data_IF_901871399057
#
_entry.id   IF_901871399057
#
_cell.length_a   1.000
_cell.length_b   1.000
_cell.length_c   1.000
_cell.angle_alpha   90.00
_cell.angle_beta   90.00
_cell.angle_gamma   90.00
#
_symmetry.space_group_name_H-M   'P 1'
#
loop_
_entity.id
_entity.type
_entity.pdbx_description
1 polymer ?
#
# COMPACT_ATOMS: atom_id res chain seq x y z
N UNK A 1 27.04 58.96 -31.60
CA UNK A 1 28.05 57.79 -30.74
C UNK A 1 26.76 57.59 -29.99
N UNK A 2 26.30 56.62 -30.00
CA UNK A 2 24.88 56.05 -29.51
C UNK A 2 25.47 54.67 -28.42
N UNK A 3 24.72 54.85 -27.40
CA UNK A 3 25.08 54.00 -26.09
C UNK A 3 23.49 53.43 -26.19
N UNK A 4 23.77 51.97 -26.25
CA UNK A 4 22.98 50.71 -26.09
C UNK A 4 22.96 50.49 -24.89
N UNK A 5 21.49 50.85 -23.99
CA UNK A 5 20.92 50.66 -22.74
C UNK A 5 20.32 49.04 -23.02
N UNK A 6 20.73 48.11 -22.39
CA UNK A 6 20.14 46.82 -22.47
C UNK A 6 19.30 46.53 -21.26
N UNK A 7 17.50 46.87 -21.77
CA UNK A 7 16.94 46.13 -20.69
C UNK A 7 16.88 44.66 -20.38
N UNK A 8 17.37 44.52 -19.24
CA UNK A 8 17.06 43.11 -18.11
C UNK A 8 15.74 42.56 -17.79
N UNK A 9 15.27 41.67 -18.58
CA UNK A 9 13.94 41.47 -18.52
C UNK A 9 13.83 40.18 -17.24
N UNK A 10 13.24 40.91 -16.02
CA UNK A 10 12.62 40.42 -14.79
C UNK A 10 11.84 39.57 -15.23
N UNK A 11 12.40 37.39 -15.57
CA UNK A 11 11.06 36.86 -15.22
C UNK A 11 10.64 36.46 -13.81
N UNK A 12 9.16 36.87 -14.16
CA UNK A 12 8.40 36.73 -13.39
C UNK A 12 8.17 35.79 -12.69
N UNK A 13 8.74 34.63 -11.85
CA UNK A 13 8.06 32.90 -11.57
C UNK A 13 6.75 32.95 -11.00
N UNK A 14 5.71 32.79 -12.42
CA UNK A 14 4.61 32.31 -12.02
C UNK A 14 4.63 30.78 -11.25
N UNK A 15 3.89 31.52 -9.70
CA UNK A 15 3.90 30.31 -9.10
C UNK A 15 2.36 29.18 -9.63
N UNK A 16 2.91 28.32 -9.53
CA UNK A 16 2.04 27.05 -10.52
C UNK A 16 0.44 27.36 -9.23
N UNK A 17 -0.84 27.25 -9.37
CA UNK A 17 -1.73 27.20 -8.87
C UNK A 17 -1.67 25.66 -8.10
N UNK A 18 -1.93 25.54 -6.67
CA UNK A 18 -2.42 23.87 -6.27
C UNK A 18 -3.10 23.26 -6.74
N UNK A 19 -2.21 22.22 -6.67
CA UNK A 19 -2.99 21.15 -8.28
C UNK A 19 -4.12 20.76 -6.77
N UNK A 20 -5.20 21.14 -6.84
CA UNK A 20 -6.72 20.96 -6.90
C UNK A 20 -6.94 19.89 -7.61
N UNK A 21 -6.96 18.36 -6.65
CA UNK A 21 -7.31 17.13 -6.57
C UNK A 21 -8.40 16.99 -7.57
N UNK A 22 -8.84 17.16 -8.57
CA UNK A 22 -9.76 16.88 -9.65
C UNK A 22 -10.84 15.45 -9.42
N UNK A 23 -12.04 15.66 -8.36
CA UNK A 23 -12.42 14.51 -8.17
C UNK A 23 -12.99 13.38 -9.25
N UNK A 24 -12.82 12.47 -8.54
CA UNK A 24 -12.77 11.06 -9.74
C UNK A 24 -14.30 11.32 -10.22
N UNK A 25 -14.51 11.26 -11.71
CA UNK A 25 -15.85 10.87 -12.60
C UNK A 25 -16.65 9.60 -12.33
N UNK A 26 -17.79 9.79 -12.36
CA UNK A 26 -18.45 8.76 -12.34
C UNK A 26 -18.92 8.17 -13.65
N UNK A 27 -18.77 7.07 -14.18
CA UNK A 27 -19.07 6.26 -15.59
C UNK A 27 -20.65 6.62 -16.09
N UNK A 28 -21.10 6.45 -15.03
CA UNK A 28 -22.36 6.92 -15.69
C UNK A 28 -23.27 8.13 -14.81
N UNK A 29 -23.74 9.09 -15.25
CA UNK A 29 -24.49 10.00 -14.01
C UNK A 29 -24.16 10.72 -13.27
N UNK A 30 -22.89 11.84 -13.41
CA UNK A 30 -22.19 12.74 -12.29
C UNK A 30 -23.44 13.25 -11.43
N UNK A 31 -24.55 13.19 -11.31
CA UNK A 31 -25.91 13.49 -10.16
C UNK A 31 -26.35 12.82 -9.33
N UNK A 32 -26.10 11.69 -9.20
CA UNK A 32 -26.53 10.70 -7.78
C UNK A 32 -26.21 10.18 -6.79
N UNK A 33 -25.47 11.28 -5.98
CA UNK A 33 -25.03 10.26 -4.69
C UNK A 33 -26.18 10.18 -3.71
N UNK A 34 -26.53 8.45 -3.50
CA UNK A 34 -27.78 8.50 -2.79
C UNK A 34 -27.33 8.50 -1.63
N UNK A 35 -27.33 9.70 -0.87
CA UNK A 35 -27.14 9.71 0.20
C UNK A 35 -27.08 9.34 2.02
N UNK A 36 -28.97 8.03 1.51
CA UNK A 36 -29.50 7.56 2.41
C UNK A 36 -28.81 5.80 2.28
N UNK A 37 -28.22 5.71 0.77
CA UNK A 37 -27.39 4.23 1.05
C UNK A 37 -26.57 4.24 1.76
N UNK A 38 -25.90 3.14 2.68
CA UNK A 38 -24.93 2.65 3.56
C UNK A 38 -23.71 2.69 2.55
N UNK A 39 -24.00 2.93 0.97
CA UNK A 39 -22.46 3.01 0.86
C UNK A 39 -23.20 3.88 -0.78
N UNK A 40 -22.12 4.76 -1.24
CA UNK A 40 -22.34 6.04 -2.04
C UNK A 40 -21.61 5.45 -3.37
N UNK A 41 -22.54 5.40 -4.76
CA UNK A 41 -21.68 4.62 -5.81
C UNK A 41 -20.92 6.21 -5.88
N UNK A 42 -19.27 6.15 -5.92
CA UNK A 42 -18.47 6.97 -5.93
C UNK A 42 -17.50 6.56 -6.24
N UNK A 43 -16.17 6.78 -7.57
CA UNK A 43 -15.68 6.42 -7.61
C UNK A 43 -14.25 7.90 -7.80
N UNK A 44 -12.88 7.07 -7.95
CA UNK A 44 -11.50 7.86 -8.19
C UNK A 44 -10.75 7.36 -9.52
N UNK A 45 -11.28 6.43 -10.17
CA UNK A 45 -10.99 6.37 -11.03
C UNK A 45 -11.50 7.39 -12.59
N UNK A 46 -10.69 7.36 -13.20
CA UNK A 46 -11.57 8.44 -14.76
C UNK A 46 -11.26 7.42 -15.97
N UNK A 47 -11.80 7.43 -16.40
CA UNK A 47 -11.81 6.92 -17.82
C UNK A 47 -10.29 6.27 -18.53
N UNK A 48 -9.23 7.65 -18.29
CA UNK A 48 -8.04 7.15 -18.91
C UNK A 48 -7.33 6.34 -17.72
N UNK A 49 -7.62 6.28 -16.32
CA UNK A 49 -7.51 5.17 -15.32
C UNK A 49 -7.87 4.04 -15.89
N UNK A 50 -8.76 3.68 -16.29
CA UNK A 50 -9.11 2.61 -16.78
C UNK A 50 -8.76 1.72 -17.84
N UNK A 51 -8.40 2.97 -18.78
CA UNK A 51 -7.75 2.54 -20.40
C UNK A 51 -6.57 1.78 -19.92
N UNK A 52 -5.65 2.69 -18.87
CA UNK A 52 -4.39 2.14 -18.65
C UNK A 52 -4.74 1.11 -17.64
N UNK A 53 -5.55 0.78 -16.86
CA UNK A 53 -5.86 -0.36 -15.99
C UNK A 53 -5.83 -1.89 -17.51
N UNK A 54 -6.61 -1.61 -17.72
CA UNK A 54 -7.45 -2.43 -18.76
C UNK A 54 -5.78 -2.68 -20.02
N UNK A 55 -4.67 -2.24 -20.06
CA UNK A 55 -3.40 -2.14 -20.82
C UNK A 55 -2.30 -2.25 -20.02
N UNK A 56 -2.74 -2.51 -18.85
CA UNK A 56 -1.85 -3.02 -17.46
C UNK A 56 -0.12 -1.77 -17.80
N UNK A 57 -0.55 -0.43 -17.68
CA UNK A 57 -0.27 0.73 -17.53
C UNK A 57 -0.60 1.76 -16.91
N UNK A 58 -1.36 1.15 -15.38
CA UNK A 58 -2.03 2.37 -14.81
C UNK A 58 -0.71 2.00 -13.39
N UNK A 59 0.04 2.47 -13.58
CA UNK A 59 1.67 2.48 -12.61
C UNK A 59 1.37 2.92 -10.92
N UNK A 60 0.13 3.87 -10.65
CA UNK A 60 -0.16 4.43 -9.61
C UNK A 60 -1.54 3.84 -9.38
N UNK A 61 -1.69 2.70 -9.33
CA UNK A 61 -2.69 1.73 -9.16
C UNK A 61 -3.55 2.12 -7.39
N UNK A 62 -1.88 2.27 -6.85
CA UNK A 62 -2.22 2.09 -5.23
C UNK A 62 -2.64 3.43 -4.60
N UNK A 63 -3.30 4.20 -6.04
CA UNK A 63 -3.94 5.88 -5.31
C UNK A 63 -5.56 5.58 -5.29
N UNK A 64 -5.93 4.60 -5.66
CA UNK A 64 -7.08 4.23 -6.31
C UNK A 64 -7.81 2.82 -5.85
N UNK A 65 -7.13 2.05 -5.97
CA UNK A 65 -6.81 0.69 -5.46
C UNK A 65 -7.22 0.51 -3.93
N UNK A 66 -7.38 -0.28 -2.93
CA UNK A 66 -7.67 0.04 -1.19
C UNK A 66 -8.39 0.61 -0.76
N UNK A 67 -8.27 1.00 0.40
CA UNK A 67 -8.87 1.89 1.48
C UNK A 67 -8.59 3.71 1.40
N UNK A 68 -9.16 4.94 1.07
CA UNK A 68 -8.66 5.88 1.28
C UNK A 68 -9.46 6.86 1.96
N UNK A 69 -9.01 7.36 2.71
CA UNK A 69 -9.99 8.74 3.53
C UNK A 69 -10.64 9.99 2.72
N UNK A 70 -11.61 10.33 2.63
CA UNK A 70 -12.34 11.00 1.86
C UNK A 70 -13.14 11.98 2.27
N UNK A 71 -13.48 12.89 2.02
CA UNK A 71 -14.81 13.63 2.09
C UNK A 71 -15.86 13.90 0.87
N UNK A 72 -16.26 13.37 1.03
CA UNK A 72 -17.78 13.83 -0.03
C UNK A 72 -19.44 14.21 0.40
N UNK A 73 -19.59 15.31 -0.26
CA UNK A 73 -20.63 16.00 -0.11
C UNK A 73 -20.49 16.36 1.91
N UNK A 74 -19.32 17.14 1.86
CA UNK A 74 -19.18 17.30 3.38
C UNK A 74 -19.33 16.58 4.42
N UNK A 75 -19.44 15.08 3.58
CA UNK A 75 -19.36 13.56 4.83
C UNK A 75 -17.87 12.92 4.99
N UNK A 76 -17.22 12.97 5.97
CA UNK A 76 -15.96 12.07 5.79
C UNK A 76 -16.37 10.91 6.01
N UNK A 77 -15.39 9.61 5.65
CA UNK A 77 -15.54 8.86 5.39
C UNK A 77 -14.37 7.76 4.30
N UNK A 78 -14.71 6.93 3.90
CA UNK A 78 -13.70 6.24 3.48
C UNK A 78 -14.03 5.43 1.81
N UNK A 79 -13.05 5.96 0.69
CA UNK A 79 -13.20 5.03 -0.53
C UNK A 79 -12.98 3.99 -0.71
N UNK A 80 -13.47 2.75 -0.96
CA UNK A 80 -12.92 1.56 -1.03
C UNK A 80 -12.73 0.83 -2.71
N UNK A 81 -12.07 0.10 -2.90
CA UNK A 81 -11.62 0.05 -4.46
C UNK A 81 -11.16 -1.30 -4.55
N UNK A 82 -11.64 -2.83 -5.01
CA UNK A 82 -10.77 -3.85 -5.12
C UNK A 82 -11.31 -4.40 -6.92
N UNK A 83 -9.72 -4.93 -6.90
CA UNK A 83 -10.20 -6.13 -8.38
C UNK A 83 -10.99 -7.11 -8.24
N UNK A 84 -11.77 -7.81 -8.39
CA UNK A 84 -12.12 -9.07 -8.47
C UNK A 84 -13.09 -9.24 -9.36
N UNK A 85 -12.72 -9.98 -10.62
CA UNK A 85 -13.14 -9.74 -11.88
C UNK A 85 -14.56 -10.82 -12.11
N UNK A 86 -14.13 -11.78 -11.46
CA UNK A 86 -15.22 -13.13 -11.36
C UNK A 86 -16.26 -13.14 -10.15
N UNK A 87 -16.06 -12.10 -9.47
CA UNK A 87 -16.94 -11.74 -8.29
C UNK A 87 -18.47 -11.78 -8.67
N UNK A 88 -19.34 -12.37 -7.96
CA UNK A 88 -20.69 -11.95 -7.96
C UNK A 88 -21.28 -10.89 -7.64
N UNK A 89 -20.49 -10.44 -6.03
CA UNK A 89 -20.98 -9.76 -4.86
C UNK A 89 -19.61 -9.50 -4.27
N UNK A 90 -19.26 -8.88 -4.00
CA UNK A 90 -18.30 -7.50 -3.11
C UNK A 90 -19.00 -6.81 -1.96
N UNK A 91 -18.78 -7.03 -0.80
CA UNK A 91 -19.09 -6.23 0.25
C UNK A 91 -17.57 -5.47 1.15
N UNK A 92 -17.66 -4.34 1.89
CA UNK A 92 -16.60 -4.42 2.71
C UNK A 92 -17.23 -4.70 4.11
N UNK A 93 -16.72 -5.70 5.06
CA UNK A 93 -17.00 -5.86 5.95
C UNK A 93 -16.13 -5.61 7.13
N UNK A 94 -15.98 -5.27 8.59
CA UNK A 94 -15.26 -4.91 9.52
C UNK A 94 -16.29 -4.50 10.97
N UNK A 95 -15.73 -4.06 11.74
CA UNK A 95 -15.84 -3.85 13.34
C UNK A 95 -17.50 -2.97 13.26
N UNK A 96 -17.20 -1.80 12.19
CA UNK A 96 -18.12 -0.93 11.83
C UNK A 96 -19.38 -1.19 11.58
N UNK A 97 -19.87 -2.51 10.96
CA UNK A 97 -20.55 -3.17 10.75
C UNK A 97 -21.33 -4.86 11.52
N UNK A 98 -20.57 -4.70 11.89
CA UNK A 98 -20.69 -6.40 13.04
C UNK A 98 -20.03 -7.73 12.02
N UNK A 99 -19.35 -7.07 11.04
CA UNK A 99 -18.96 -8.22 10.20
C UNK A 99 -20.32 -8.61 9.07
N UNK A 100 -21.15 -7.87 8.94
CA UNK A 100 -22.05 -8.25 8.15
C UNK A 100 -22.11 -7.89 6.63
N UNK A 101 -22.22 -8.94 5.70
CA UNK A 101 -21.87 -9.24 4.14
C UNK A 101 -23.02 -8.33 3.73
N UNK A 102 -24.20 -8.16 4.22
CA UNK A 102 -25.47 -7.12 3.51
C UNK A 102 -25.09 -5.74 3.40
N UNK A 103 -24.36 -5.39 4.52
CA UNK A 103 -24.51 -3.86 4.98
C UNK A 103 -23.73 -3.10 3.90
N UNK A 104 -22.84 -3.52 3.59
CA UNK A 104 -21.94 -2.30 2.65
C UNK A 104 -21.60 -3.24 1.37
N UNK A 105 -22.61 -3.50 0.39
CA UNK A 105 -22.02 -4.06 -1.18
C UNK A 105 -21.38 -2.61 -1.73
N UNK A 106 -20.42 -2.88 -2.36
CA UNK A 106 -19.59 -2.39 -3.20
C UNK A 106 -20.55 -2.85 -4.89
N UNK A 107 -20.03 -1.56 -5.22
CA UNK A 107 -20.75 -1.05 -6.56
C UNK A 107 -19.65 -2.28 -8.05
N UNK A 108 -19.78 -2.95 -8.79
CA UNK A 108 -18.83 -3.45 -9.93
C UNK A 108 -19.31 -1.80 -11.08
N UNK A 109 -18.17 -1.84 -11.79
CA UNK A 109 -18.02 -0.67 -12.99
C UNK A 109 -18.66 -1.53 -13.26
N UNK A 110 -19.65 -0.84 -14.68
CA UNK A 110 -19.81 -1.30 -15.84
C UNK A 110 -19.01 -1.31 -16.80
N UNK A 111 -17.69 -0.63 -17.21
CA UNK A 111 -16.82 -1.02 -18.18
C UNK A 111 -16.47 -2.09 -18.51
N UNK A 112 -16.68 -3.46 -17.31
CA UNK A 112 -15.99 -4.70 -17.79
C UNK A 112 -14.34 -4.84 -17.32
N UNK A 113 -14.46 -3.31 -16.32
CA UNK A 113 -12.76 -3.93 -15.81
C UNK A 113 -12.89 -4.52 -14.86
N UNK A 114 -14.16 -5.39 -14.12
CA UNK A 114 -14.14 -5.89 -12.74
C UNK A 114 -13.78 -5.61 -11.12
N UNK A 115 -13.62 -4.05 -11.37
CA UNK A 115 -13.20 -3.38 -10.52
C UNK A 115 -14.59 -2.82 -9.83
N UNK A 116 -14.64 -3.38 -8.24
CA UNK A 116 -15.63 -2.99 -7.37
C UNK A 116 -15.77 -1.59 -6.38
N UNK A 117 -16.29 -0.82 -6.39
CA UNK A 117 -15.56 0.20 -5.28
C UNK A 117 -17.16 0.68 -4.78
N UNK A 118 -16.60 1.81 -4.11
CA UNK A 118 -18.06 2.81 -3.24
C UNK A 118 -17.02 3.47 -2.31
N UNK A 119 -17.55 5.07 -1.85
CA UNK A 119 -17.19 5.47 -0.83
C UNK A 119 -18.76 4.86 0.51
N UNK A 120 -17.92 4.65 1.85
CA UNK A 120 -19.09 4.40 3.24
C UNK A 120 -18.38 5.35 4.16
N UNK A 121 -19.66 6.03 4.28
CA UNK A 121 -19.63 7.36 5.36
C UNK A 121 -19.41 6.70 6.39
N UNK A 122 -18.80 8.17 7.34
CA UNK A 122 -18.74 7.91 8.68
C UNK A 122 -17.45 6.75 8.99
N UNK A 123 -17.10 6.26 8.83
CA UNK A 123 -15.41 5.00 8.50
C UNK A 123 -14.26 6.14 9.10
N UNK A 124 -14.02 5.82 10.35
CA UNK A 124 -12.68 6.11 10.73
C UNK A 124 -11.29 5.78 10.51
N UNK A 125 -10.66 6.53 10.55
CA UNK A 125 -9.07 5.44 10.88
C UNK A 125 -9.14 4.68 12.06
N UNK A 126 -8.43 3.68 11.49
CA UNK A 126 -7.97 2.21 12.03
C UNK A 126 -9.36 1.18 12.65
N UNK A 127 -10.35 1.92 11.43
CA UNK A 127 -11.16 0.39 11.67
C UNK A 127 -10.88 -0.83 10.67
N UNK A 128 -11.03 -2.06 11.50
CA UNK A 128 -10.36 -3.26 10.77
C UNK A 128 -11.61 -3.49 9.65
N UNK A 129 -11.23 -4.19 8.84
CA UNK A 129 -11.84 -4.41 7.47
C UNK A 129 -11.39 -5.70 6.65
N UNK A 130 -12.19 -6.57 6.23
CA UNK A 130 -11.98 -7.36 4.91
C UNK A 130 -13.27 -6.84 3.78
N UNK A 131 -12.34 -7.21 2.41
CA UNK A 131 -13.93 -7.77 1.32
C UNK A 131 -14.20 -8.97 1.60
N UNK A 132 -15.87 -8.97 1.73
CA UNK A 132 -16.91 -10.56 1.37
C UNK A 132 -16.55 -10.42 0.12
N UNK A 133 -16.03 -11.57 -0.69
CA UNK A 133 -16.33 -11.54 -2.13
C UNK A 133 -17.53 -12.91 -1.84
N UNK A 134 -18.20 -12.84 -3.12
CA UNK A 134 -19.06 -14.34 -3.32
C UNK A 134 -18.58 -14.21 -4.79
N UNK A 135 -17.27 -15.11 -5.02
CA UNK A 135 -16.79 -15.54 -6.07
C UNK A 135 -17.50 -16.67 -6.85
N UNK A 136 -16.38 -17.12 -8.14
CA UNK A 136 -16.38 -17.89 -8.73
C UNK A 136 -17.65 -18.95 -8.39
N UNK A 137 -18.75 -19.55 -9.32
CA UNK A 137 -19.39 -20.59 -8.82
C UNK A 137 -19.78 -20.71 -7.35
N UNK A 138 -19.84 -19.44 -6.82
CA UNK A 138 -21.21 -19.11 -5.68
C UNK A 138 -19.67 -19.03 -3.80
N UNK A 139 -18.49 -19.44 -4.30
CA UNK A 139 -17.33 -19.57 -3.17
C UNK A 139 -17.49 -18.13 -2.39
N UNK A 140 -17.73 -18.09 -1.04
CA UNK A 140 -17.79 -17.33 -0.21
C UNK A 140 -16.27 -16.97 0.42
N UNK A 141 -15.82 -16.21 0.01
CA UNK A 141 -14.18 -15.46 0.77
C UNK A 141 -13.99 -14.32 1.17
N UNK A 142 -13.47 -14.40 2.35
CA UNK A 142 -12.97 -13.19 3.05
C UNK A 142 -11.56 -12.76 2.86
N UNK A 143 -11.81 -11.96 2.88
CA UNK A 143 -10.04 -11.23 1.78
C UNK A 143 -9.52 -9.86 2.33
N UNK A 144 -8.37 -10.10 3.11
CA UNK A 144 -7.85 -9.05 3.19
C UNK A 144 -7.53 -7.91 2.01
N UNK A 145 -7.49 -6.88 1.84
CA UNK A 145 -7.38 -5.73 0.92
C UNK A 145 -5.88 -5.91 0.31
N UNK A 146 -5.81 -6.20 -0.80
CA UNK A 146 -4.28 -6.43 -1.54
C UNK A 146 -3.45 -5.01 -1.61
N UNK A 147 -4.07 -3.97 -1.75
CA UNK A 147 -3.78 -2.09 -1.15
C UNK A 147 -3.97 -1.93 -0.02
N UNK A 148 -4.10 -2.55 1.09
CA UNK A 148 -3.92 -2.13 2.24
C UNK A 148 -2.45 -1.71 3.03
N UNK A 149 -2.53 -0.22 3.00
CA UNK A 149 -2.03 0.51 3.88
C UNK A 149 -1.14 0.08 5.41
N UNK A 150 -2.25 -0.79 6.22
CA UNK A 150 -2.27 -1.20 7.41
C UNK A 150 -2.67 -2.46 7.58
N UNK A 151 -2.04 -3.06 8.35
CA UNK A 151 -2.95 -4.84 8.58
C UNK A 151 -3.02 -4.71 10.34
N UNK A 152 -3.96 -5.88 10.60
CA UNK A 152 -3.62 -6.42 11.94
C UNK A 152 -1.99 -7.01 12.37
N UNK A 153 -1.76 -6.93 13.52
CA UNK A 153 -1.12 -7.84 13.71
C UNK A 153 -1.23 -9.49 13.85
N UNK A 154 0.13 -9.84 13.87
CA UNK A 154 -0.59 -11.46 13.58
C UNK A 154 -1.20 -12.28 14.78
N UNK A 155 -1.82 -13.04 14.94
CA UNK A 155 -2.01 -13.93 14.06
C UNK A 155 -3.55 -13.58 13.47
N UNK A 156 -3.86 -11.89 13.80
CA UNK A 156 -5.34 -11.71 13.26
C UNK A 156 -4.64 -11.15 11.56
N UNK A 157 -5.34 -11.19 10.75
CA UNK A 157 -5.40 -10.96 9.27
C UNK A 157 -6.18 -10.19 8.66
N UNK A 158 -6.72 -8.95 9.33
CA UNK A 158 -7.83 -7.52 8.99
C UNK A 158 -6.63 -6.95 7.98
N UNK A 159 -7.30 -5.75 7.08
CA UNK A 159 -6.70 -4.76 6.72
C UNK A 159 -7.05 -3.72 7.81
N UNK A 160 -6.54 -2.71 8.02
CA UNK A 160 -7.23 -1.18 8.72
C UNK A 160 -7.01 -0.38 7.65
N UNK A 161 -8.12 0.69 8.57
CA UNK A 161 -8.21 1.80 7.00
C UNK A 161 -7.22 2.93 7.86
N UNK A 162 -6.65 3.50 7.36
CA UNK A 162 -5.38 4.26 7.59
C UNK A 162 -5.17 5.65 6.87
N UNK A 163 -4.66 6.75 7.59
CA UNK A 163 -4.48 8.13 7.19
C UNK A 163 -3.71 8.42 7.99
N UNK A 164 -2.48 8.95 6.95
CA UNK A 164 -0.79 9.10 7.91
C UNK A 164 -1.10 10.54 8.11
N UNK A 165 -0.72 10.82 9.26
CA UNK A 165 -0.17 11.91 9.86
C UNK A 165 1.37 12.61 9.66
N UNK A 166 2.19 11.63 9.10
CA UNK A 166 3.91 11.95 8.95
C UNK A 166 3.77 12.92 8.49
N UNK A 167 4.95 13.96 8.59
CA UNK A 167 5.60 14.83 7.97
C UNK A 167 6.88 14.42 8.09
N UNK A 168 7.05 14.63 6.68
CA UNK A 168 8.80 14.29 6.13
C UNK A 168 9.62 15.45 6.34
N UNK A 169 11.15 15.24 7.29
CA UNK A 169 11.87 16.09 7.33
C UNK A 169 13.29 15.66 6.97
N UNK A 170 13.46 15.11 6.36
CA UNK A 170 14.70 14.09 5.21
C UNK A 170 14.86 15.81 4.23
N UNK A 171 14.24 16.72 3.82
CA UNK A 171 14.80 17.27 2.63
C UNK A 171 16.21 17.77 2.08
N UNK A 172 16.92 17.69 3.11
CA UNK A 172 18.38 17.95 3.20
C UNK A 172 18.66 16.74 2.51
N UNK A 173 18.82 15.32 2.69
CA UNK A 173 18.88 13.89 2.44
C UNK A 173 18.41 14.05 0.91
N UNK A 174 17.01 14.24 0.60
CA UNK A 174 16.52 14.13 -0.37
C UNK A 174 17.37 15.32 -1.41
N UNK A 175 17.74 16.28 -1.26
CA UNK A 175 18.72 17.02 -2.42
C UNK A 175 20.24 16.94 -2.52
N UNK A 176 20.63 15.92 -1.89
CA UNK A 176 21.88 15.53 -1.86
C UNK A 176 21.60 13.78 -2.18
N UNK A 177 20.95 13.12 -2.43
CA UNK A 177 20.59 11.62 -2.75
C UNK A 177 21.33 11.58 -4.38
N UNK A 178 21.28 11.83 -5.27
CA UNK A 178 21.48 11.76 -6.55
C UNK A 178 23.05 11.71 -6.47
N UNK A 179 23.49 13.14 -5.90
CA UNK A 179 25.31 12.88 -5.54
C UNK A 179 25.77 11.42 -4.83
N UNK A 180 25.05 11.12 -3.38
CA UNK A 180 25.40 10.15 -2.25
C UNK A 180 25.37 8.83 -3.40
N UNK A 181 24.25 8.86 -3.86
CA UNK A 181 23.91 7.31 -4.63
C UNK A 181 24.69 7.50 -6.01
N UNK A 182 25.23 8.15 -6.64
CA UNK A 182 26.32 8.22 -7.97
C UNK A 182 26.62 7.02 -8.10
N UNK A 183 26.38 6.59 -9.09
CA UNK A 183 27.75 5.51 -9.81
C UNK A 183 29.14 4.99 -9.48
N UNK A 184 29.78 5.97 -8.50
CA UNK A 184 31.26 6.54 -8.41
C UNK A 184 31.01 6.34 -7.07
N UNK A 185 30.38 6.92 -6.44
CA UNK A 185 30.28 7.06 -4.83
C UNK A 185 30.70 5.64 -4.27
N UNK A 186 31.54 5.67 -3.42
CA UNK A 186 31.85 4.43 -2.19
C UNK A 186 30.40 3.74 -1.62
N UNK A 187 29.89 2.64 -1.89
CA UNK A 187 28.71 2.08 -1.28
C UNK A 187 29.32 1.26 0.05
N UNK A 188 28.88 1.07 1.26
CA UNK A 188 28.49 0.18 2.41
C UNK A 188 27.48 -0.08 2.95
N UNK A 189 26.47 -1.32 2.83
CA UNK A 189 25.27 -1.42 2.62
C UNK A 189 25.68 -2.26 4.16
N UNK A 190 24.80 -2.27 5.26
CA UNK A 190 24.29 -2.92 6.19
C UNK A 190 22.59 -3.57 5.92
N UNK A 191 22.31 -5.14 5.48
CA UNK A 191 21.38 -5.91 5.30
C UNK A 191 20.72 -6.27 6.73
N UNK A 192 19.99 -6.13 7.45
CA UNK A 192 19.51 -6.26 8.69
C UNK A 192 17.93 -7.49 8.43
N UNK A 193 17.02 -8.07 8.97
CA UNK A 193 16.20 -8.36 9.07
C UNK A 193 16.14 -7.79 10.64
N UNK A 194 15.20 -6.46 10.60
CA UNK A 194 14.15 -6.12 11.91
C UNK A 194 13.69 -6.90 12.69
N UNK A 195 13.33 -8.09 12.92
CA UNK A 195 12.56 -9.08 13.96
C UNK A 195 13.61 -9.83 14.35
N UNK A 196 14.88 -9.87 14.17
CA UNK A 196 16.04 -10.74 15.28
C UNK A 196 16.91 -9.74 15.42
N UNK A 197 17.01 -8.72 14.71
CA UNK A 197 18.06 -7.92 15.21
C UNK A 197 18.01 -7.33 16.32
N UNK A 198 18.64 -7.49 17.77
CA UNK A 198 18.93 -7.27 19.35
C UNK A 198 17.53 -7.45 20.23
N UNK A 199 16.89 -8.51 19.97
CA UNK A 199 15.31 -8.64 20.57
C UNK A 199 15.69 -7.98 21.84
N UNK A 200 14.78 -7.05 21.99
CA UNK A 200 14.72 -6.48 23.50
C UNK A 200 14.42 -7.83 24.80
N UNK A 201 13.72 -8.81 24.53
CA UNK A 201 13.99 -10.29 25.20
C UNK A 201 15.16 -11.52 24.22
N UNK A 202 16.21 -11.40 24.37
CA UNK A 202 16.96 -12.40 23.41
C UNK A 202 15.84 -13.90 23.52
N UNK A 203 15.66 -14.31 24.34
CA UNK A 203 15.07 -15.63 24.63
C UNK A 203 13.48 -15.89 23.94
N UNK A 204 12.61 -14.49 23.76
CA UNK A 204 11.30 -14.78 23.61
C UNK A 204 10.94 -14.20 22.20
N UNK A 205 10.65 -15.28 21.45
CA UNK A 205 11.23 -15.21 19.70
C UNK A 205 9.97 -14.56 19.26
N UNK A 206 9.02 -13.66 19.68
CA UNK A 206 8.02 -13.01 19.78
C UNK A 206 8.29 -11.72 20.34
N UNK A 207 9.53 -11.32 20.88
CA UNK A 207 9.92 -9.99 21.53
C UNK A 207 10.44 -9.41 20.29
N UNK A 208 10.03 -8.51 19.66
CA UNK A 208 10.67 -6.95 18.84
C UNK A 208 10.67 -6.12 19.17
N UNK A 209 11.89 -5.43 18.70
CA UNK A 209 11.59 -3.88 18.33
C UNK A 209 10.45 -2.97 18.34
N UNK A 210 10.25 -2.22 18.47
CA UNK A 210 9.27 -0.69 17.69
C UNK A 210 10.06 -0.09 16.88
N UNK A 211 9.30 0.48 16.49
CA UNK A 211 9.88 1.56 15.05
C UNK A 211 10.86 2.11 15.89
N UNK A 212 10.36 3.12 16.76
CA UNK A 212 10.90 4.01 17.98
C UNK A 212 12.13 3.50 18.70
N UNK A 213 12.07 2.30 19.02
CA UNK A 213 13.46 1.77 19.40
C UNK A 213 14.43 1.34 18.38
N UNK A 214 14.54 0.96 17.12
CA UNK A 214 14.91 1.55 16.36
C UNK A 214 15.73 2.57 15.98
N UNK A 215 15.10 3.06 15.62
CA UNK A 215 15.58 4.35 15.42
C UNK A 215 16.49 4.95 16.72
N UNK A 216 15.92 4.68 17.94
CA UNK A 216 17.16 4.63 19.08
C UNK A 216 18.35 4.05 19.36
N UNK A 217 18.50 2.83 18.34
CA UNK A 217 19.16 1.87 18.74
C UNK A 217 19.94 1.21 17.39
N UNK A 218 19.20 1.41 16.03
CA UNK A 218 19.82 0.64 15.12
C UNK A 218 19.93 1.98 13.92
N UNK A 219 19.61 2.74 14.20
CA UNK A 219 20.43 4.28 13.34
C UNK A 219 21.72 4.66 13.99
N UNK A 220 21.87 4.44 15.03
CA UNK A 220 23.03 5.53 15.37
C UNK A 220 23.89 4.05 15.43
N UNK A 221 23.56 2.76 15.23
CA UNK A 221 24.61 1.77 15.27
C UNK A 221 24.92 1.11 14.01
N UNK A 222 23.84 1.53 12.92
CA UNK A 222 24.32 1.69 11.61
C UNK A 222 25.49 3.08 11.22
N UNK A 223 24.89 4.05 11.19
CA UNK A 223 25.92 5.16 11.58
C UNK A 223 27.14 5.08 11.75
N UNK A 224 27.09 4.81 13.77
CA UNK A 224 28.81 4.31 13.68
C UNK A 224 29.84 3.53 13.51
N UNK A 225 29.11 2.47 12.80
CA UNK A 225 29.69 1.67 11.90
C UNK A 225 30.50 2.10 10.59
N UNK A 226 30.18 2.86 10.33
CA UNK A 226 30.67 3.89 9.15
C UNK A 226 29.84 3.42 7.58
N UNK A 227 28.40 2.89 7.86
CA UNK A 227 27.80 2.28 6.83
C UNK A 227 27.34 3.22 6.31
N UNK A 228 26.63 3.46 4.74
CA UNK A 228 26.39 4.30 3.61
C UNK A 228 24.88 3.85 3.74
N UNK A 229 24.25 3.09 3.40
CA UNK A 229 23.03 2.14 3.46
C UNK A 229 22.94 1.27 4.45
N UNK A 230 21.44 1.23 4.57
CA UNK A 230 20.98 -0.02 5.38
C UNK A 230 20.40 -0.69 4.23
N UNK A 231 19.82 -1.72 4.34
CA UNK A 231 19.33 -2.72 3.45
C UNK A 231 17.92 -3.86 4.70
N UNK A 232 16.99 -2.70 4.59
CA UNK A 232 15.80 -3.03 5.38
C UNK A 232 15.63 -5.26 4.62
N UNK A 233 15.49 -6.06 5.09
CA UNK A 233 14.95 -7.28 4.55
C UNK A 233 13.27 -7.57 4.83
N UNK A 234 12.63 -7.97 3.68
CA UNK A 234 11.36 -7.83 3.10
C UNK A 234 10.28 -6.84 4.62
N UNK A 235 10.10 -5.84 4.58
CA UNK A 235 9.22 -5.50 5.78
C UNK A 235 7.59 -5.39 5.13
N UNK A 236 7.12 -5.94 3.88
CA UNK A 236 5.85 -5.97 3.86
C UNK A 236 5.38 -6.62 5.18
N UNK A 237 4.12 -6.54 5.23
CA UNK A 237 3.10 -7.77 6.05
C UNK A 237 3.09 -8.93 5.42
N UNK A 238 3.24 -9.70 6.80
CA UNK A 238 3.59 -11.57 5.98
C UNK A 238 2.88 -12.29 7.53
N UNK A 239 2.58 -13.38 7.43
CA UNK A 239 1.48 -14.72 8.11
C UNK A 239 2.84 -14.95 9.14
N UNK A 240 4.14 -15.80 8.82
CA UNK A 240 4.94 -16.33 9.12
C UNK A 240 6.02 -16.13 9.07
N UNK A 241 6.49 -15.87 10.82
CA UNK A 241 8.05 -15.85 11.42
C UNK A 241 8.99 -16.18 10.73
N UNK A 242 8.68 -17.49 10.38
CA UNK A 242 9.89 -18.10 9.60
C UNK A 242 10.53 -17.88 8.44
N UNK A 243 9.20 -17.13 7.44
CA UNK A 243 9.64 -17.01 6.03
C UNK A 243 10.38 -15.80 6.03
N UNK A 244 10.99 -14.90 6.98
CA UNK A 244 11.82 -14.15 7.48
C UNK A 244 10.63 -12.47 6.47
N UNK A 245 9.34 -12.80 6.10
CA UNK A 245 8.95 -11.50 5.50
C UNK A 245 8.67 -11.74 3.44
N UNK A 246 9.86 -13.35 3.56
CA UNK A 246 9.23 -13.01 1.94
C UNK A 246 8.81 -14.28 1.47
N UNK A 247 7.15 -14.63 2.20
CA UNK A 247 6.31 -14.74 2.40
C UNK A 247 5.06 -13.49 1.99
N UNK A 248 5.22 -12.52 1.61
CA UNK A 248 4.35 -11.56 1.86
C UNK A 248 2.99 -11.89 1.30
N UNK A 249 1.91 -11.08 2.55
CA UNK A 249 0.88 -10.92 2.10
C UNK A 249 -0.05 -9.66 1.75
N UNK A 250 0.45 -8.54 2.10
CA UNK A 250 0.33 -6.91 2.03
C UNK A 250 1.64 -6.50 1.24
N UNK A 251 1.32 -6.39 0.16
CA UNK A 251 2.14 -5.67 -0.33
C UNK A 251 2.74 -4.10 -0.14
N UNK A 252 1.69 -3.44 0.04
CA UNK A 252 1.65 -1.70 0.44
C UNK A 252 1.59 -1.42 2.12
N UNK A 253 0.87 -2.63 2.66
CA UNK A 253 1.60 -2.17 4.28
C UNK A 253 2.68 -2.34 4.69
N UNK A 254 3.20 -1.91 5.76
CA UNK A 254 4.37 -2.01 6.45
C UNK A 254 4.36 -3.68 7.57
N UNK A 255 4.77 -4.23 7.64
CA UNK A 255 4.56 -5.50 9.03
C UNK A 255 4.28 -4.64 10.07
N UNK A 256 2.97 -4.76 10.77
CA UNK A 256 2.79 -4.42 11.99
C UNK A 256 3.01 -4.85 13.27
N UNK A 257 4.25 -5.84 12.99
CA UNK A 257 5.03 -6.52 14.07
C UNK A 257 5.77 -5.37 15.33
N UNK A 258 6.40 -4.05 13.81
CA UNK A 258 7.14 -3.34 14.50
C UNK A 258 6.48 -2.02 14.88
N UNK A 259 4.90 -2.23 14.77
CA UNK A 259 4.31 -0.67 14.98
C UNK A 259 3.21 -0.38 13.51
N UNK A 260 3.45 1.10 13.52
CA UNK A 260 2.43 1.58 12.08
C UNK A 260 3.02 1.98 11.37
N UNK A 261 2.80 2.32 10.31
CA UNK A 261 3.37 2.85 8.99
C UNK A 261 3.39 4.10 9.28
N UNK A 262 3.00 4.80 10.03
CA UNK A 262 3.57 6.73 10.18
C UNK A 262 5.15 6.32 10.74
N UNK A 263 5.14 5.34 12.39
CA UNK A 263 6.51 4.72 12.72
C UNK A 263 7.74 3.91 11.93
N UNK A 264 6.96 3.33 10.49
CA UNK A 264 8.13 2.86 9.82
C UNK A 264 8.50 4.16 8.74
N UNK A 265 7.36 5.49 8.13
CA UNK A 265 8.09 6.65 7.76
C UNK A 265 9.43 7.30 8.62
N UNK A 266 9.12 7.43 10.24
CA UNK A 266 9.70 7.66 10.90
C UNK A 266 11.37 6.98 10.82
N UNK A 267 11.24 5.71 11.03
CA UNK A 267 12.20 5.46 10.76
C UNK A 267 13.72 5.28 9.63
N UNK A 268 12.14 5.56 8.64
CA UNK A 268 13.46 5.49 6.99
C UNK A 268 13.76 7.45 7.44
N UNK A 269 12.86 7.87 7.55
CA UNK A 269 13.19 9.42 8.12
C UNK A 269 14.44 9.83 9.09
N UNK A 270 14.57 8.80 9.93
CA UNK A 270 15.64 8.74 11.08
C UNK A 270 17.16 8.54 10.09
N UNK A 271 16.85 7.27 9.49
CA UNK A 271 18.16 7.32 8.80
C UNK A 271 18.41 8.39 7.46
N UNK A 272 17.47 8.67 7.24
CA UNK A 272 18.29 10.17 6.14
C UNK A 272 18.55 10.86 6.77
N UNK A 273 18.22 11.50 7.81
CA UNK A 273 18.64 12.34 8.75
C UNK A 273 20.13 11.96 9.48
N UNK A 274 20.25 10.75 9.76
CA UNK A 274 21.69 10.31 9.95
C UNK A 274 22.63 10.50 8.71
N UNK A 275 22.54 10.18 7.41
CA UNK A 275 22.85 10.55 6.04
C UNK A 275 22.96 9.03 5.65
N UNK A 276 22.43 8.08 6.21
CA UNK A 276 22.29 6.44 5.44
C UNK A 276 20.98 6.76 4.68
N UNK A 277 21.75 6.01 3.96
CA UNK A 277 20.05 5.87 2.50
C UNK A 277 19.41 4.04 2.79
N UNK A 278 18.65 4.23 2.46
CA UNK A 278 17.34 3.15 2.68
C UNK A 278 17.37 1.96 1.55
N UNK A 279 17.54 1.06 1.72
CA UNK A 279 16.93 0.20 0.39
C UNK A 279 16.00 -1.08 1.39
N UNK A 280 15.02 -1.06 0.70
CA UNK A 280 13.78 -2.23 0.65
C UNK A 280 13.60 -3.56 0.05
N UNK A 281 13.86 -4.37 0.78
CA UNK A 281 13.71 -5.51 0.33
C UNK A 281 12.20 -5.92 -0.55
N UNK A 282 11.90 -6.05 -1.59
CA UNK A 282 10.49 -6.30 -1.97
C UNK A 282 10.48 -7.25 -2.89
N UNK A 283 9.66 -8.69 -2.53
CA UNK A 283 9.56 -9.60 -3.21
C UNK A 283 8.28 -9.60 -4.20
N UNK A 284 8.54 -9.01 -5.52
CA UNK A 284 6.76 -8.78 -6.56
C UNK A 284 6.93 -10.51 -7.15
N UNK A 285 7.72 -11.61 -6.62
CA UNK A 285 7.74 -12.88 -7.45
C UNK A 285 6.69 -13.88 -7.00
N UNK A 286 5.98 -14.14 -6.04
CA UNK A 286 5.38 -14.84 -5.40
C UNK A 286 4.74 -14.59 -4.31
N UNK A 287 3.36 -15.66 -3.79
CA UNK A 287 2.74 -14.93 -2.40
C UNK A 287 2.18 -16.80 -2.19
N UNK A 288 2.44 -16.97 -0.23
CA UNK A 288 1.54 -17.69 0.16
C UNK A 288 0.16 -18.22 -0.27
N UNK A 289 -0.11 -18.98 -0.17
CA UNK A 289 -1.58 -19.60 -0.44
C UNK A 289 -2.70 -19.37 0.93
N UNK A 290 -2.54 -18.35 1.98
CA UNK A 290 -3.08 -18.06 2.66
C UNK A 290 -4.51 -17.44 2.86
N UNK A 291 -5.35 -18.32 3.44
CA UNK A 291 -6.97 -18.06 2.92
C UNK A 291 -7.50 -16.62 2.68
N UNK A 292 -6.97 -15.92 3.79
CA UNK A 292 -7.14 -14.08 3.52
C UNK A 292 -5.98 -12.97 2.21
N UNK A 293 -4.99 -13.91 1.90
CA UNK A 293 -4.19 -13.08 0.77
C UNK A 293 -4.89 -13.30 -0.74
N UNK A 294 -3.66 -12.89 -1.43
CA UNK A 294 -4.37 -13.54 -2.90
C UNK A 294 -4.14 -14.47 -3.47
N UNK A 295 -4.30 -15.49 -3.17
CA UNK A 295 -4.24 -17.05 -3.84
C UNK A 295 -6.10 -16.79 -3.68
N UNK A 296 -5.96 -17.15 -5.16
CA UNK A 296 -7.95 -17.52 -5.43
C UNK A 296 -8.79 -16.43 -5.28
N UNK A 297 -7.93 -15.12 -5.16
CA UNK A 297 -8.44 -13.79 -4.61
C UNK A 297 -10.27 -13.92 -4.85
N UNK A 298 -10.83 -14.04 -5.96
CA UNK A 298 -12.25 -14.47 -6.46
C UNK A 298 -13.10 -15.58 -6.47
N UNK A 299 -11.83 -16.62 -6.07
CA UNK A 299 -12.36 -17.97 -6.44
C UNK A 299 -11.84 -18.09 -7.76
N UNK A 300 -11.20 -17.51 -8.54
CA UNK A 300 -10.20 -18.19 -9.23
C UNK A 300 -8.69 -17.38 -9.49
N UNK A 301 -8.28 -17.96 -10.23
CA UNK A 301 -6.51 -17.55 -10.34
C UNK A 301 -6.72 -16.54 -10.31
N UNK A 302 -6.69 -15.53 -10.11
CA UNK A 302 -6.69 -13.56 -10.21
C UNK A 302 -5.33 -13.41 -10.51
N UNK A 303 -4.62 -13.65 -9.46
CA UNK A 303 -3.11 -12.67 -9.41
C UNK A 303 -2.28 -14.05 -10.05
N UNK A 304 -2.77 -15.28 -9.71
CA UNK A 304 -1.48 -16.48 -10.10
C UNK A 304 -2.03 -16.91 -11.49
N UNK A 305 -0.87 -17.56 -11.98
CA UNK A 305 -0.81 -18.65 -12.95
C UNK A 305 -1.91 -20.06 -12.69
N UNK A 306 -2.96 -19.93 -13.15
CA UNK A 306 -3.78 -21.30 -12.91
C UNK A 306 -3.50 -22.69 -13.32
N UNK A 307 -1.73 -22.50 -14.68
CA UNK A 307 -1.50 -23.80 -14.71
C UNK A 307 -0.10 -23.65 -13.44
N UNK A 308 -0.62 -24.72 -12.99
CA UNK A 308 0.33 -25.30 -11.41
C UNK A 308 2.28 -25.47 -11.95
N UNK A 309 2.16 -25.58 -12.92
CA UNK A 309 3.44 -26.27 -13.43
C UNK A 309 4.10 -24.73 -13.65
N UNK A 310 3.55 -23.72 -14.15
CA UNK A 310 4.32 -21.77 -13.89
C UNK A 310 3.76 -21.05 -12.63
N UNK A 311 2.90 -21.49 -11.74
CA UNK A 311 1.98 -20.90 -10.96
C UNK A 311 2.04 -21.50 -9.93
N UNK A 312 3.21 -22.47 -9.44
CA UNK A 312 3.58 -22.53 -7.99
C UNK A 312 4.42 -23.64 -8.19
N UNK A 313 5.63 -22.40 -7.07
CA UNK A 313 7.09 -22.89 -6.77
C UNK A 313 7.42 -24.20 -5.21
N UNK A 314 7.59 -25.32 -5.86
CA UNK A 314 7.70 -26.49 -5.06
C UNK A 314 8.36 -26.49 -3.76
N UNK A 315 9.33 -25.77 -3.76
CA UNK A 315 10.43 -25.74 -2.74
C UNK A 315 9.95 -24.47 -1.56
N UNK A 316 9.24 -23.42 -2.23
CA UNK A 316 8.81 -22.50 -1.31
C UNK A 316 7.45 -22.67 -0.87
N UNK A 317 6.48 -23.36 -1.18
CA UNK A 317 5.51 -23.65 -1.02
C UNK A 317 4.35 -22.58 -1.51
N UNK A 318 4.65 -21.83 -2.38
CA UNK A 318 4.00 -20.52 -2.79
C UNK A 318 3.57 -20.47 -3.98
N UNK A 319 2.78 -19.40 -4.10
CA UNK A 319 2.25 -18.98 -6.14
C UNK A 319 2.82 -18.10 -6.04
N UNK A 320 2.84 -17.95 -7.64
CA UNK A 320 4.09 -17.07 -8.68
C UNK A 320 2.86 -16.42 -9.12
N UNK A 321 3.25 -15.03 -9.07
CA UNK A 321 2.21 -13.90 -9.88
C UNK A 321 2.27 -13.86 -11.41
N UNK A 322 1.00 -13.60 -11.89
CA UNK A 322 0.69 -13.80 -13.61
C UNK A 322 1.12 -12.28 -13.79
N UNK A 323 2.37 -12.08 -14.12
CA UNK A 323 2.30 -11.18 -15.63
C UNK A 323 2.31 -10.39 -16.48
N UNK A 324 1.43 -12.06 -16.82
CA UNK A 324 0.76 -11.27 -18.55
C UNK A 324 -0.97 -11.06 -18.72
N UNK A 325 -1.19 -10.40 -17.09
CA UNK A 325 -2.21 -9.71 -16.66
C UNK A 325 -2.92 -8.18 -16.71
#
# INVERSE_FOLDING_TARGET
MASSARQTAAKTHRKKPPVTQKQGRRYEDEHFIDAQKPVWNYSLFTDEDIVNFKNGTLYNGFRKFGAHALTVLDTNGYYFAVWAPNASKVAVVGDFNGWKKQLHPLYVRLDQSGIWEGFIPHIQAGEKYKFYIKGYKGVELMKADPYARYAELRPATSSLTWQSAFQWNDGSWMKKRSKNNALQAPWSVYEVHLGSWQRPVPTDEESFNSYQQLIEHLVPYVKGMGFTHVELMPVMEFPYDGSWGYQGTGYFAPTSRFGDPDGFKALINAFHNAGVGVILDWVPSHFPYDAHGLFMFDGTHTYEYADMRKGYHPDWNSYIFNYRR
#
